data_IF_075530703294
#
_entry.id   IF_075530703294
#
_cell.length_a   1.000
_cell.length_b   1.000
_cell.length_c   1.000
_cell.angle_alpha   90.00
_cell.angle_beta   90.00
_cell.angle_gamma   90.00
#
_symmetry.space_group_name_H-M   'P 1'
#
loop_
_entity.id
_entity.type
_entity.pdbx_description
1 polymer ?
#
# COMPACT_ATOMS: atom_id res chain seq x y z
N UNK A 1 41.33 -5.97 8.76
CA UNK A 1 41.63 -4.11 10.14
C UNK A 1 40.80 -4.37 10.98
N UNK A 2 40.21 -4.08 12.05
CA UNK A 2 39.07 -4.20 12.95
C UNK A 2 38.05 -2.59 12.91
N UNK A 3 38.59 -2.15 11.46
CA UNK A 3 37.95 -0.65 11.16
C UNK A 3 36.79 -0.69 10.53
N UNK A 4 35.57 0.04 10.76
CA UNK A 4 34.24 -0.05 9.71
C UNK A 4 34.42 0.81 8.84
N UNK A 5 35.27 -0.32 7.38
CA UNK A 5 35.55 0.72 6.18
C UNK A 5 34.73 0.48 4.73
N UNK A 6 33.47 0.32 5.14
CA UNK A 6 32.20 0.04 4.04
C UNK A 6 32.42 1.51 3.87
N UNK A 7 32.76 2.20 2.89
CA UNK A 7 33.00 3.82 2.73
C UNK A 7 31.94 4.17 2.21
N UNK A 8 31.32 3.13 0.92
CA UNK A 8 30.80 3.23 -0.23
C UNK A 8 30.17 1.50 -0.78
N UNK A 9 28.89 1.51 -1.31
CA UNK A 9 28.90 0.42 -2.51
C UNK A 9 27.28 1.19 -3.45
N UNK A 10 28.30 1.35 -4.49
CA UNK A 10 27.43 1.62 -5.98
C UNK A 10 27.11 0.71 -6.93
N UNK A 11 25.82 0.68 -7.06
CA UNK A 11 25.35 -0.31 -8.04
C UNK A 11 24.82 0.77 -9.17
N UNK A 12 25.56 0.41 -10.32
CA UNK A 12 25.50 1.01 -11.52
C UNK A 12 24.54 -0.15 -12.42
N UNK A 13 23.19 0.73 -12.73
CA UNK A 13 22.08 -0.13 -13.69
C UNK A 13 22.09 -1.61 -13.21
N UNK A 14 20.74 -1.31 -12.11
CA UNK A 14 20.14 -2.79 -11.59
C UNK A 14 19.24 -3.01 -12.22
N UNK A 15 18.96 -4.43 -12.32
CA UNK A 15 17.79 -4.66 -13.43
C UNK A 15 16.76 -4.20 -12.48
N UNK A 16 15.65 -3.74 -13.42
CA UNK A 16 14.29 -3.88 -12.40
C UNK A 16 13.33 -4.72 -11.30
N UNK A 17 13.25 -4.84 -10.45
CA UNK A 17 13.18 -5.81 -9.63
C UNK A 17 12.96 -5.56 -8.09
N UNK A 18 12.57 -6.33 -7.38
CA UNK A 18 12.82 -6.22 -5.56
C UNK A 18 14.14 -6.09 -5.16
N UNK A 19 14.42 -5.09 -3.93
CA UNK A 19 16.15 -5.54 -3.69
C UNK A 19 15.93 -5.27 -1.97
N UNK A 20 16.95 -6.57 -1.29
CA UNK A 20 16.90 -6.68 0.13
C UNK A 20 18.23 -5.67 0.16
N UNK A 21 18.35 -4.83 1.27
CA UNK A 21 19.81 -4.32 1.57
C UNK A 21 19.51 -4.23 3.25
N UNK A 22 21.15 -5.18 3.28
CA UNK A 22 21.41 -5.13 5.00
C UNK A 22 22.66 -4.29 5.28
N UNK A 23 22.89 -3.82 6.27
CA UNK A 23 23.70 -3.07 6.76
C UNK A 23 24.68 -3.84 7.95
N UNK A 24 25.22 -4.65 8.32
CA UNK A 24 26.29 -5.54 9.05
C UNK A 24 27.11 -4.51 9.13
N UNK A 25 27.16 -3.78 10.71
CA UNK A 25 28.33 -3.84 11.40
C UNK A 25 29.41 -4.59 11.63
N UNK A 26 30.21 -4.71 11.82
CA UNK A 26 31.59 -5.48 12.07
C UNK A 26 32.16 -5.34 13.56
N UNK A 27 32.25 -4.22 13.98
CA UNK A 27 32.18 -4.07 15.51
C UNK A 27 31.81 -1.82 15.93
N UNK A 28 30.79 -2.32 16.64
CA UNK A 28 30.67 -0.75 16.95
C UNK A 28 30.84 -0.43 18.15
N UNK A 29 32.47 0.47 18.25
CA UNK A 29 33.42 1.07 18.99
C UNK A 29 31.76 1.59 20.53
N UNK A 30 31.13 2.34 20.20
CA UNK A 30 29.77 2.59 20.89
C UNK A 30 28.71 3.39 19.99
N UNK A 31 27.39 3.27 21.08
CA UNK A 31 26.09 3.55 20.75
C UNK A 31 25.88 3.01 18.54
N UNK A 32 25.09 3.52 18.39
CA UNK A 32 24.68 3.33 16.83
C UNK A 32 25.63 4.33 15.93
N UNK A 33 25.29 3.93 14.73
CA UNK A 33 26.28 4.23 13.86
C UNK A 33 25.39 5.14 12.61
N UNK A 34 24.96 5.91 12.30
CA UNK A 34 24.35 6.18 11.28
C UNK A 34 24.82 6.08 9.80
N UNK A 35 23.67 5.43 8.86
CA UNK A 35 24.14 5.26 7.57
C UNK A 35 22.57 5.60 6.35
N UNK A 36 23.55 5.65 5.45
CA UNK A 36 22.34 6.37 4.71
C UNK A 36 22.18 5.53 2.90
N UNK A 37 20.80 5.18 2.59
CA UNK A 37 21.08 4.76 1.42
C UNK A 37 20.26 6.05 0.56
N UNK A 38 21.04 5.55 -0.64
CA UNK A 38 20.52 6.39 -1.61
C UNK A 38 20.71 6.12 -3.02
N UNK A 39 19.28 6.28 -3.47
CA UNK A 39 18.49 4.95 -5.22
C UNK A 39 18.35 6.24 -5.78
N UNK A 40 18.70 6.49 -7.39
CA UNK A 40 18.34 7.29 -8.13
C UNK A 40 17.42 6.58 -8.89
N UNK A 41 15.76 7.02 -8.88
CA UNK A 41 14.95 6.45 -9.43
C UNK A 41 13.65 6.51 -8.77
N UNK A 42 12.49 6.12 -9.57
CA UNK A 42 11.00 5.58 -8.97
C UNK A 42 11.92 4.46 -7.56
N UNK A 43 11.70 4.54 -6.49
CA UNK A 43 11.41 3.36 -5.27
C UNK A 43 9.95 3.72 -4.40
N UNK A 44 9.61 2.21 -4.42
CA UNK A 44 8.45 2.14 -3.61
C UNK A 44 8.99 1.03 -2.01
N UNK A 45 9.05 1.80 -0.99
CA UNK A 45 9.13 1.11 -0.02
C UNK A 45 8.38 -0.46 0.13
N UNK A 46 8.65 -1.40 0.09
CA UNK A 46 8.15 -2.92 0.66
C UNK A 46 8.39 -2.45 2.13
N UNK A 47 7.19 -1.86 2.84
CA UNK A 47 6.57 -1.49 4.16
C UNK A 47 6.87 -3.41 4.93
N UNK A 48 7.13 -3.18 6.17
CA UNK A 48 7.17 -4.05 6.78
C UNK A 48 8.24 -5.78 6.69
N UNK A 49 9.12 -5.58 5.82
CA UNK A 49 10.11 -6.27 5.25
C UNK A 49 11.36 -6.23 5.71
N UNK A 50 11.77 -6.44 7.16
CA UNK A 50 12.64 -6.55 7.76
C UNK A 50 14.03 -7.81 7.58
N UNK A 51 13.23 -8.87 6.79
CA UNK A 51 14.14 -9.53 6.59
C UNK A 51 14.07 -9.76 5.08
N UNK A 52 15.16 -10.62 4.31
CA UNK A 52 15.35 -11.05 2.78
C UNK A 52 13.91 -11.97 2.66
N UNK A 53 13.79 -12.95 3.25
CA UNK A 53 12.48 -13.83 2.71
C UNK A 53 11.33 -12.91 2.69
N UNK A 54 10.94 -11.90 3.74
CA UNK A 54 10.04 -11.02 3.35
C UNK A 54 9.84 -10.25 2.46
N UNK A 55 10.79 -10.08 1.90
CA UNK A 55 11.71 -8.84 1.23
C UNK A 55 11.21 -9.46 -0.55
N UNK A 56 11.55 -10.91 -0.21
CA UNK A 56 11.03 -11.47 -1.64
C UNK A 56 9.77 -12.75 -1.56
N UNK A 57 9.13 -12.46 -0.17
CA UNK A 57 7.47 -12.57 -0.80
C UNK A 57 6.63 -12.37 -1.72
N UNK A 58 6.22 -13.08 -2.45
CA UNK A 58 5.84 -12.69 -3.60
C UNK A 58 3.98 -13.12 -3.39
N UNK A 59 4.01 -14.13 -2.10
CA UNK A 59 2.66 -14.12 -1.89
C UNK A 59 1.81 -12.78 -1.77
N UNK A 60 1.04 -12.59 -2.41
CA UNK A 60 -0.28 -11.64 -2.12
C UNK A 60 -0.37 -11.04 -0.53
N UNK A 61 0.14 -10.25 -0.48
CA UNK A 61 -0.06 -9.66 0.93
C UNK A 61 -1.26 -9.64 1.37
N UNK A 62 -1.51 -10.47 2.90
CA UNK A 62 -2.30 -10.58 3.84
C UNK A 62 -3.11 -9.29 3.96
N UNK A 63 -2.07 -8.31 4.42
CA UNK A 63 -2.69 -6.80 4.44
C UNK A 63 -2.55 -5.76 3.44
N UNK A 64 -3.43 -5.08 3.62
CA UNK A 64 -3.85 -3.57 2.71
C UNK A 64 -2.82 -2.99 2.85
N UNK A 65 -2.59 -2.54 3.88
CA UNK A 65 -1.36 -1.74 4.17
C UNK A 65 0.00 -2.00 4.06
N UNK A 66 0.53 -2.89 3.21
CA UNK A 66 1.83 -3.74 2.99
C UNK A 66 2.02 -3.86 1.67
N UNK A 67 3.55 -2.92 1.19
CA UNK A 67 3.41 -3.76 -0.50
C UNK A 67 2.90 -2.99 -1.46
N UNK A 68 2.55 -3.78 -2.05
CA UNK A 68 1.21 -3.52 -3.45
C UNK A 68 -0.10 -2.92 -2.77
N UNK A 69 -0.13 -3.77 -1.67
CA UNK A 69 -1.78 -4.16 -1.18
C UNK A 69 -1.80 -5.17 -1.54
N UNK A 70 -3.37 -5.72 -1.33
CA UNK A 70 -4.19 -6.70 -1.53
C UNK A 70 -4.82 -6.86 -2.54
N UNK A 71 -4.82 -8.04 -3.18
CA UNK A 71 -6.15 -8.29 -4.56
C UNK A 71 -7.14 -9.54 -4.09
N UNK A 72 -8.12 -9.12 -4.31
CA UNK A 72 -9.61 -9.54 -4.30
C UNK A 72 -10.06 -10.31 -5.13
N UNK A 73 -10.62 -11.45 -5.53
CA UNK A 73 -10.74 -12.04 -6.73
C UNK A 73 -12.09 -12.79 -6.31
N UNK A 74 -13.03 -12.58 -5.01
CA UNK A 74 -14.22 -13.16 -4.93
C UNK A 74 -15.04 -12.33 -5.24
N UNK A 75 -16.55 -13.06 -5.36
CA UNK A 75 -17.42 -12.48 -5.42
C UNK A 75 -18.22 -11.89 -4.81
N UNK A 76 -17.75 -11.57 -3.79
CA UNK A 76 -18.33 -10.64 -2.56
C UNK A 76 -17.03 -10.82 -1.04
N UNK A 77 -17.20 -9.93 -0.66
CA UNK A 77 -15.87 -9.82 0.20
C UNK A 77 -15.99 -8.60 1.65
N UNK A 78 -15.01 -8.58 2.15
CA UNK A 78 -15.42 -6.88 2.91
C UNK A 78 -14.10 -6.50 3.49
N UNK A 79 -14.17 -4.56 2.53
CA UNK A 79 -12.56 -4.28 3.27
C UNK A 79 -13.12 -3.05 4.61
N UNK A 80 -12.09 -4.30 5.24
CA UNK A 80 -12.10 -2.86 6.87
C UNK A 80 -10.45 -2.21 6.52
N UNK A 81 -10.98 -1.01 7.36
CA UNK A 81 -9.49 -0.81 8.80
C UNK A 81 -9.37 -1.38 9.96
N UNK A 82 -8.77 -1.96 10.34
CA UNK A 82 -8.10 -2.71 11.85
C UNK A 82 -9.13 -2.38 12.90
N UNK A 83 -9.45 -3.21 13.52
CA UNK A 83 -10.02 -3.30 14.75
C UNK A 83 -10.29 -1.98 15.47
N UNK A 84 -11.09 -0.80 15.58
CA UNK A 84 -10.58 0.16 15.91
C UNK A 84 -10.11 1.62 15.62
N UNK A 85 -9.45 1.79 14.48
CA UNK A 85 -8.68 3.03 13.67
C UNK A 85 -7.90 2.26 13.22
N UNK A 86 -7.71 3.25 11.91
CA UNK A 86 -6.22 2.90 11.05
C UNK A 86 -5.09 3.57 11.60
N UNK A 87 -4.08 3.06 10.66
CA UNK A 87 -2.87 3.01 11.06
C UNK A 87 -2.05 4.61 10.53
N UNK A 88 -1.32 5.28 11.56
CA UNK A 88 -0.30 6.56 11.01
C UNK A 88 0.24 6.53 10.30
N UNK A 89 0.59 7.36 8.97
CA UNK A 89 1.29 7.13 7.67
C UNK A 89 0.94 5.92 7.03
N UNK A 90 -0.57 5.33 7.31
CA UNK A 90 -0.96 4.33 6.60
C UNK A 90 -0.94 4.75 4.61
N UNK A 91 -0.42 3.49 3.98
CA UNK A 91 -0.91 3.77 2.74
C UNK A 91 -1.40 2.17 2.19
N UNK A 92 -2.21 2.08 2.55
CA UNK A 92 -3.07 0.78 2.34
C UNK A 92 -3.78 0.55 0.89
N UNK A 93 -3.67 -0.12 0.13
CA UNK A 93 -4.92 -0.43 -0.80
C UNK A 93 -5.01 -1.70 -1.41
N UNK A 94 -6.33 -1.65 -1.55
CA UNK A 94 -7.58 -2.80 -2.43
C UNK A 94 -7.59 -3.13 -3.68
N UNK A 95 -7.26 -3.99 -3.77
CA UNK A 95 -7.22 -3.91 -5.53
C UNK A 95 -8.31 -5.20 -5.98
N UNK A 96 -9.57 -4.69 -6.07
CA UNK A 96 -11.28 -5.41 -6.23
C UNK A 96 -11.06 -6.26 -8.22
N UNK A 97 -10.76 -7.53 -8.29
CA UNK A 97 -10.72 -7.24 -9.71
C UNK A 97 -11.61 -8.17 -9.87
N UNK A 98 -12.52 -8.54 -11.36
CA UNK A 98 -13.72 -9.41 -11.45
C UNK A 98 -13.50 -10.44 -11.30
N UNK A 99 -14.06 -11.69 -11.20
CA UNK A 99 -13.87 -13.00 -11.72
C UNK A 99 -14.01 -13.47 -13.12
N UNK A 100 -14.77 -12.09 -13.55
CA UNK A 100 -15.61 -12.98 -15.36
C UNK A 100 -14.90 -11.50 -15.40
N UNK A 101 -14.53 -11.24 -16.97
CA UNK A 101 -14.35 -9.64 -17.73
C UNK A 101 -16.05 -9.17 -17.92
N UNK A 102 -16.78 -9.77 -17.67
CA UNK A 102 -18.48 -8.78 -17.89
C UNK A 102 -19.40 -8.52 -16.33
N UNK A 103 -18.31 -8.96 -15.48
CA UNK A 103 -18.90 -8.78 -14.04
C UNK A 103 -18.60 -6.93 -13.76
N UNK A 104 -19.54 -6.10 -12.91
CA UNK A 104 -19.27 -5.21 -12.66
C UNK A 104 -18.79 -5.01 -10.71
N UNK A 105 -18.35 -4.14 -10.32
CA UNK A 105 -17.90 -4.10 -8.95
C UNK A 105 -18.70 -3.40 -8.27
N UNK A 106 -19.18 -3.26 -6.87
CA UNK A 106 -20.02 -2.54 -6.29
C UNK A 106 -19.61 -2.79 -5.07
N UNK A 107 -19.69 -1.20 -4.23
CA UNK A 107 -18.75 -1.01 -2.87
C UNK A 107 -19.09 -0.51 -2.44
N UNK A 108 -19.98 -0.65 -0.93
CA UNK A 108 -20.50 0.07 -0.15
C UNK A 108 -20.43 -0.15 0.85
N UNK A 109 -20.29 0.95 1.84
CA UNK A 109 -19.65 1.88 3.29
C UNK A 109 -20.71 1.39 3.91
N UNK A 110 -20.69 0.36 4.93
CA UNK A 110 -21.26 0.62 6.07
C UNK A 110 -20.99 1.21 7.50
N UNK A 111 -19.34 1.69 7.66
CA UNK A 111 -19.62 2.98 8.71
C UNK A 111 -18.47 3.34 7.76
N UNK A 112 -17.99 4.86 7.75
CA UNK A 112 -16.74 5.62 7.65
C UNK A 112 -16.48 6.70 8.78
N UNK A 113 -15.38 7.11 9.03
CA UNK A 113 -14.78 7.67 10.13
C UNK A 113 -13.56 8.18 9.71
N UNK A 114 -12.88 9.69 8.83
CA UNK A 114 -11.83 9.48 8.42
C UNK A 114 -11.75 11.09 8.90
N UNK A 115 -10.30 10.84 9.56
CA UNK A 115 -9.96 12.44 9.78
C UNK A 115 -9.70 13.74 8.65
N UNK A 116 -9.48 14.66 8.89
CA UNK A 116 -10.19 15.38 7.79
C UNK A 116 -8.89 15.69 6.55
N UNK A 117 -7.27 15.55 7.07
CA UNK A 117 -6.13 15.72 6.17
C UNK A 117 -6.42 13.99 5.81
N UNK A 118 -6.50 12.83 6.30
CA UNK A 118 -6.89 11.62 5.48
C UNK A 118 -7.58 11.43 4.68
N UNK A 119 -7.70 10.48 3.66
CA UNK A 119 -8.89 10.01 2.68
C UNK A 119 -8.77 8.29 2.26
N UNK A 120 -9.44 8.68 2.30
CA UNK A 120 -10.11 7.11 1.03
C UNK A 120 -10.19 7.83 -0.49
N UNK A 121 -9.44 6.74 -1.18
CA UNK A 121 -9.59 7.11 -3.04
C UNK A 121 -9.80 5.65 -3.53
N UNK A 122 -11.00 6.57 -4.33
CA UNK A 122 -11.49 4.56 -5.28
C UNK A 122 -11.57 5.23 -6.75
N UNK A 123 -10.72 4.13 -7.18
CA UNK A 123 -10.10 4.56 -8.58
C UNK A 123 -10.75 3.69 -9.19
N UNK A 124 -11.10 3.53 -10.70
CA UNK A 124 -11.58 2.32 -12.10
C UNK A 124 -10.25 1.98 -12.64
N UNK A 125 -10.10 0.73 -13.09
CA UNK A 125 -8.88 0.42 -13.66
C UNK A 125 -9.38 -0.28 -15.00
N UNK A 126 -9.67 0.39 -16.11
CA UNK A 126 -10.17 -0.44 -17.33
C UNK A 126 -9.36 -1.52 -17.59
N UNK A 127 -10.44 -2.76 -18.02
CA UNK A 127 -9.47 -4.01 -18.62
C UNK A 127 -9.22 -4.17 -19.78
N UNK A 128 -9.16 -2.80 -20.78
CA UNK A 128 -8.55 -2.06 -21.57
C UNK A 128 -6.66 -2.30 -22.23
N UNK A 129 -6.54 -2.81 -20.73
CA UNK A 129 -4.82 -2.66 -21.13
C UNK A 129 -4.37 -1.26 -20.71
N UNK A 130 -5.09 -0.36 -20.67
CA UNK A 130 -4.53 0.87 -19.96
C UNK A 130 -4.55 0.77 -18.03
N UNK A 131 -3.15 1.05 -17.85
CA UNK A 131 -2.66 1.06 -16.92
C UNK A 131 -2.61 2.75 -15.90
N UNK A 132 -3.40 3.24 -16.19
CA UNK A 132 -3.96 4.49 -15.73
C UNK A 132 -5.72 4.12 -15.18
N UNK A 133 -5.36 4.53 -13.70
CA UNK A 133 -6.26 4.08 -13.12
C UNK A 133 -7.44 5.78 -13.50
N UNK A 134 -8.25 5.56 -13.08
CA UNK A 134 -9.27 6.84 -13.33
C UNK A 134 -10.19 6.68 -11.60
N UNK A 135 -9.71 8.37 -10.97
CA UNK A 135 -10.11 8.43 -9.83
C UNK A 135 -11.63 8.81 -10.24
N UNK A 136 -12.21 7.90 -8.98
CA UNK A 136 -13.80 7.85 -8.68
C UNK A 136 -14.28 9.19 -8.18
N UNK A 137 -13.46 9.03 -6.71
CA UNK A 137 -14.34 9.98 -5.22
C UNK A 137 -13.03 9.82 -4.84
N UNK A 138 -12.67 10.86 -4.31
CA UNK A 138 -11.81 10.95 -2.59
C UNK A 138 -12.73 11.12 -1.69
N UNK A 139 -12.90 10.83 -0.68
CA UNK A 139 -13.47 10.41 0.88
C UNK A 139 -12.69 10.85 2.08
N UNK A 140 -13.52 11.58 2.80
CA UNK A 140 -12.38 11.79 4.26
C UNK A 140 -13.86 12.75 5.37
N UNK A 141 -13.28 12.72 6.33
CA UNK A 141 -14.50 13.06 7.04
C UNK A 141 -15.51 12.57 7.61
N UNK A 142 -16.52 12.32 8.84
CA UNK A 142 -17.60 11.11 9.04
C UNK A 142 -18.59 11.10 8.24
N UNK A 143 -19.10 12.05 7.19
CA UNK A 143 -19.86 11.58 6.27
C UNK A 143 -19.45 11.37 4.96
N UNK A 144 -20.47 10.07 4.36
CA UNK A 144 -20.05 9.62 3.06
C UNK A 144 -21.47 9.62 2.18
N UNK A 145 -21.44 10.32 0.98
CA UNK A 145 -22.60 10.44 0.20
C UNK A 145 -22.07 10.43 -1.20
N UNK A 146 -22.28 9.43 -2.09
CA UNK A 146 -23.23 8.78 -1.82
C UNK A 146 -22.55 7.29 -1.00
N UNK A 147 -23.54 6.09 -0.34
CA UNK A 147 -22.53 5.46 0.35
C UNK A 147 -22.16 3.99 -0.48
N UNK A 148 -22.61 4.30 -2.00
CA UNK A 148 -22.17 2.79 -2.99
C UNK A 148 -21.82 3.62 -4.06
N UNK A 149 -20.34 2.66 -4.32
CA UNK A 149 -19.59 3.21 -5.49
C UNK A 149 -19.37 1.74 -6.86
N UNK A 150 -19.39 1.99 -8.05
CA UNK A 150 -19.33 1.05 -8.77
C UNK A 150 -18.23 1.48 -10.28
N UNK A 151 -17.71 0.32 -10.63
CA UNK A 151 -17.36 0.95 -11.89
C UNK A 151 -17.66 -0.79 -12.85
N UNK A 152 -17.59 -0.29 -14.25
CA UNK A 152 -17.71 -0.92 -15.64
C UNK A 152 -17.60 -2.44 -15.36
N UNK A 153 -18.37 -3.25 -16.00
CA UNK A 153 -18.05 -4.48 -16.42
C UNK A 153 -16.78 -4.83 -16.93
N UNK A 154 -15.90 -5.82 -16.11
CA UNK A 154 -14.37 -6.23 -16.29
C UNK A 154 -13.41 -5.00 -15.58
N UNK A 155 -13.64 -4.18 -15.22
CA UNK A 155 -12.89 -3.18 -14.46
C UNK A 155 -12.66 -3.50 -13.43
N UNK A 156 -11.48 -3.30 -12.81
CA UNK A 156 -10.85 -3.67 -11.42
C UNK A 156 -11.33 -2.25 -10.80
N UNK A 157 -11.50 -2.54 -9.37
CA UNK A 157 -11.61 -1.18 -8.66
C UNK A 157 -10.76 -1.27 -7.21
N UNK A 158 -10.09 0.18 -7.39
CA UNK A 158 -8.71 -0.19 -6.66
C UNK A 158 -9.42 1.10 -5.58
N UNK A 159 -9.20 0.50 -4.48
CA UNK A 159 -9.67 1.46 -3.19
C UNK A 159 -8.40 1.79 -2.62
N UNK A 160 -7.79 3.02 -2.30
CA UNK A 160 -6.89 3.28 -0.95
C UNK A 160 -7.39 4.14 -0.24
N UNK A 161 -6.52 3.62 1.05
CA UNK A 161 -5.96 4.78 2.35
C UNK A 161 -4.97 5.14 2.43
N UNK A 162 -5.09 6.76 2.74
CA UNK A 162 -3.86 7.41 2.66
C UNK A 162 -4.00 8.12 4.19
N UNK A 163 -3.09 7.70 4.92
CA UNK A 163 -3.64 8.59 6.27
C UNK A 163 -1.96 9.58 6.52
N UNK A 164 -1.78 10.60 7.16
CA UNK A 164 -1.01 11.23 8.10
C UNK A 164 -0.37 10.89 9.27
N UNK A 165 0.38 11.56 10.06
CA UNK A 165 1.26 11.09 11.23
C UNK A 165 0.71 11.25 12.56
N UNK A 166 -0.95 11.46 12.18
CA UNK A 166 -1.77 11.63 13.74
C UNK A 166 -3.03 11.88 13.74
N UNK A 167 -3.49 11.82 14.96
CA UNK A 167 -5.43 12.32 15.10
C UNK A 167 -6.11 11.07 14.10
N UNK A 168 -5.56 9.88 13.79
CA UNK A 168 -6.51 8.69 13.06
C UNK A 168 -8.02 8.49 13.79
N UNK A 169 -9.16 8.31 13.69
CA UNK A 169 -10.24 7.94 13.24
C UNK A 169 -10.89 6.87 13.41
N UNK A 170 -11.93 6.03 13.31
CA UNK A 170 -12.57 4.86 13.78
C UNK A 170 -11.98 3.95 12.18
N UNK A 171 -12.05 4.46 10.83
CA UNK A 171 -11.63 4.35 9.93
C UNK A 171 -12.99 3.85 8.96
N UNK A 172 -12.74 2.92 8.55
CA UNK A 172 -13.79 2.44 7.63
C UNK A 172 -14.33 0.91 7.55
N UNK A 173 -16.00 0.25 7.24
CA UNK A 173 -16.23 -0.87 6.93
C UNK A 173 -16.77 -0.90 5.16
N UNK A 174 -16.58 -1.59 4.40
CA UNK A 174 -17.15 -1.64 3.02
C UNK A 174 -17.14 -2.80 2.65
#
# INVERSE_FOLDING_TARGET
DRVNNVERVVWSEPDLGRYYVEVKAYSLQRGTQAYAIAVTGHMVHVASATTEEACFDLRPSSSPCVGDGVTLHAESGELTTSSGSYLDNALCTWTITPSNGTHSIRLQFTAFDMEDHDYVAIFSKPADGSDTPTLIVGLTGSTVSPFVYSVNGGDSMVVKLLSDSHANRAGFAA
#
